data_IF_505670439423
#
_entry.id   IF_505670439423
#
_cell.length_a   1.000
_cell.length_b   1.000
_cell.length_c   1.000
_cell.angle_alpha   90.00
_cell.angle_beta   90.00
_cell.angle_gamma   90.00
#
_symmetry.space_group_name_H-M   'P 1'
#
loop_
_entity.id
_entity.type
_entity.pdbx_description
1 polymer ?
#
# COMPACT_ATOMS: atom_id res chain seq x y z
N UNK A 1 -0.94 -7.50 -13.28
CA UNK A 1 -1.24 -8.64 -12.56
C UNK A 1 -2.60 -8.67 -12.23
N UNK A 2 -3.02 -9.93 -12.24
CA UNK A 2 -4.49 -10.43 -11.64
C UNK A 2 -4.80 -9.90 -9.65
N UNK A 3 -5.53 -9.09 -9.33
CA UNK A 3 -5.78 -8.59 -8.14
C UNK A 3 -6.94 -9.85 -7.81
N UNK A 4 -6.14 -10.53 -6.76
CA UNK A 4 -7.29 -11.75 -6.49
C UNK A 4 -8.84 -11.52 -5.91
N UNK A 5 -9.79 -11.97 -6.56
CA UNK A 5 -11.04 -11.56 -6.07
C UNK A 5 -11.55 -11.27 -4.72
N UNK A 6 -11.35 -12.16 -4.31
CA UNK A 6 -10.78 -12.28 -2.26
C UNK A 6 -10.21 -13.43 -1.85
N UNK A 7 -9.94 -13.31 -0.45
CA UNK A 7 -9.50 -14.03 0.12
C UNK A 7 -9.83 -15.46 0.54
N UNK A 8 -9.98 -16.60 -0.02
CA UNK A 8 -10.33 -18.07 -0.26
C UNK A 8 -9.34 -18.95 1.09
N UNK A 9 -10.07 -19.56 1.65
CA UNK A 9 -9.57 -20.39 3.28
C UNK A 9 -8.82 -20.83 2.94
N UNK A 10 -8.26 -21.33 1.70
CA UNK A 10 -6.57 -22.24 1.76
C UNK A 10 -5.51 -21.48 1.90
N UNK A 11 -5.90 -20.36 1.84
CA UNK A 11 -4.29 -18.91 2.67
C UNK A 11 -5.10 -18.61 4.04
N UNK A 12 -3.70 -18.52 4.27
CA UNK A 12 -3.64 -17.74 5.43
C UNK A 12 -4.25 -16.47 5.05
N UNK A 13 -5.41 -15.56 5.72
CA UNK A 13 -5.80 -14.33 5.32
C UNK A 13 -4.74 -13.33 5.46
N UNK A 14 -3.75 -13.06 6.06
CA UNK A 14 -2.53 -12.36 6.10
C UNK A 14 -1.86 -12.58 4.99
N UNK A 15 -1.45 -13.60 4.42
CA UNK A 15 -0.63 -13.62 3.16
C UNK A 15 -1.35 -13.26 1.88
N UNK A 16 -2.78 -13.80 2.08
CA UNK A 16 -3.89 -13.50 0.82
C UNK A 16 -3.86 -11.47 0.87
N UNK A 17 -3.86 -11.38 2.08
CA UNK A 17 -4.40 -9.49 2.04
C UNK A 17 -2.75 -8.98 1.77
N UNK A 18 -1.85 -9.46 1.81
CA UNK A 18 -0.47 -9.16 1.36
C UNK A 18 -0.39 -8.97 -0.37
N UNK A 19 -0.93 -10.10 -0.64
CA UNK A 19 -0.32 -10.60 -1.93
C UNK A 19 -1.25 -10.05 -3.08
N UNK A 20 -2.63 -9.56 -2.07
CA UNK A 20 -3.69 -8.81 -2.66
C UNK A 20 -3.68 -7.52 -3.05
N UNK A 21 -2.62 -6.48 -2.09
CA UNK A 21 -2.28 -5.59 -2.09
C UNK A 21 -0.76 -5.09 -3.16
N UNK A 22 0.25 -6.52 -2.66
CA UNK A 22 1.24 -6.81 -3.69
C UNK A 22 0.89 -6.18 -5.37
N UNK A 23 -0.88 -6.86 -5.60
CA UNK A 23 -0.89 -6.83 -7.36
C UNK A 23 -1.60 -5.62 -7.69
N UNK A 24 -2.33 -4.97 -6.31
CA UNK A 24 -2.70 -3.19 -6.41
C UNK A 24 -2.23 -2.43 -7.01
N UNK A 25 -0.61 -2.52 -5.86
CA UNK A 25 0.44 -1.56 -6.63
C UNK A 25 1.22 -1.34 -7.73
N UNK A 26 0.94 -2.84 -8.25
CA UNK A 26 1.68 -3.47 -9.32
C UNK A 26 0.85 -2.98 -10.29
N UNK A 27 -0.69 -2.91 -10.09
CA UNK A 27 -1.78 -2.24 -11.13
C UNK A 27 -1.68 -0.41 -11.35
N UNK A 28 -1.59 -0.10 -10.46
CA UNK A 28 -1.61 1.12 -9.96
C UNK A 28 -0.24 1.72 -10.65
N UNK A 29 0.97 1.30 -10.68
CA UNK A 29 2.17 1.04 -11.30
C UNK A 29 2.20 1.40 -12.74
N UNK A 30 1.37 0.10 -13.35
CA UNK A 30 0.88 0.12 -14.70
C UNK A 30 -0.22 1.44 -15.09
N UNK A 31 -0.81 1.72 -14.43
CA UNK A 31 -1.96 2.88 -14.56
C UNK A 31 -1.00 3.99 -14.90
N UNK A 32 0.20 4.38 -14.33
CA UNK A 32 0.79 5.32 -14.35
C UNK A 32 0.73 6.41 -13.07
N UNK A 33 0.20 5.45 -11.84
CA UNK A 33 0.20 6.17 -10.57
C UNK A 33 1.37 6.82 -10.12
N UNK A 34 2.67 5.66 -10.14
CA UNK A 34 3.78 5.85 -9.87
C UNK A 34 4.70 5.72 -11.09
N UNK A 35 6.23 5.80 -11.12
CA UNK A 35 7.31 5.16 -11.99
C UNK A 35 7.71 3.69 -12.05
N UNK A 36 7.72 3.85 -10.59
CA UNK A 36 7.99 2.41 -9.67
C UNK A 36 7.75 1.88 -8.57
N UNK A 37 7.40 1.05 -8.34
CA UNK A 37 7.08 0.41 -6.62
C UNK A 37 7.72 -0.54 -6.11
N UNK A 38 8.76 -0.52 -5.12
CA UNK A 38 9.27 -2.05 -4.51
C UNK A 38 8.10 -2.48 -3.13
N UNK A 39 8.10 -3.15 -3.32
CA UNK A 39 6.97 -4.16 -2.17
C UNK A 39 7.82 -4.73 -1.14
N UNK A 40 7.95 -4.83 0.04
CA UNK A 40 9.03 -5.55 0.90
C UNK A 40 8.53 -6.79 1.24
N UNK A 41 9.46 -7.88 1.89
CA UNK A 41 8.75 -8.97 2.37
C UNK A 41 7.72 -8.54 3.31
N UNK A 42 6.81 -9.65 3.65
CA UNK A 42 5.88 -9.80 4.33
C UNK A 42 6.56 -10.08 6.11
N UNK A 43 7.14 -9.48 6.81
CA UNK A 43 7.57 -10.00 7.97
C UNK A 43 6.77 -9.89 9.46
N UNK A 44 6.22 -11.08 10.01
CA UNK A 44 5.15 -11.13 11.25
C UNK A 44 3.48 -10.38 10.18
N UNK A 45 3.02 -9.39 10.51
CA UNK A 45 1.94 -8.45 10.50
C UNK A 45 2.34 -7.51 9.38
N UNK A 46 3.56 -7.25 9.15
CA UNK A 46 4.27 -5.60 8.52
C UNK A 46 4.57 -6.12 7.05
N UNK A 47 4.44 -4.93 6.44
CA UNK A 47 5.38 -4.78 5.21
C UNK A 47 5.36 -3.66 4.58
N UNK A 48 6.30 -3.39 3.64
CA UNK A 48 6.50 -2.21 3.31
C UNK A 48 6.27 -2.18 1.99
N UNK A 49 5.70 -0.38 1.40
CA UNK A 49 5.72 -0.20 0.29
C UNK A 49 6.47 1.24 -0.13
N UNK A 50 7.47 0.96 -1.08
CA UNK A 50 8.32 2.79 -1.40
C UNK A 50 7.48 2.88 -2.97
N UNK A 51 7.38 3.92 -3.20
CA UNK A 51 7.11 4.36 -4.45
C UNK A 51 7.56 5.85 -4.78
N UNK A 52 8.38 5.46 -6.07
CA UNK A 52 8.54 6.59 -7.27
C UNK A 52 8.40 6.94 -8.09
N UNK A 53 8.36 8.53 -8.40
CA UNK A 53 7.43 8.71 -9.70
C UNK A 53 6.32 9.54 -9.17
N UNK A 54 5.28 9.71 -10.33
CA UNK A 54 4.10 10.99 -10.34
C UNK A 54 2.79 10.21 -9.72
N UNK A 55 3.11 10.07 -8.39
CA UNK A 55 2.16 10.07 -7.21
C UNK A 55 3.11 11.08 -6.31
N UNK A 56 4.46 11.63 -6.36
CA UNK A 56 5.40 12.52 -5.71
C UNK A 56 5.47 13.40 -6.59
N UNK A 57 4.05 14.08 -7.50
CA UNK A 57 4.49 15.15 -8.55
C UNK A 57 4.81 16.02 -8.30
N UNK A 58 5.53 16.49 -6.64
CA UNK A 58 6.70 17.17 -6.25
C UNK A 58 8.10 16.39 -5.74
N UNK A 59 8.97 16.70 -6.15
CA UNK A 59 10.01 15.91 -5.52
C UNK A 59 9.61 16.52 -3.86
N UNK A 60 10.15 15.61 -3.28
CA UNK A 60 10.25 15.53 -1.56
C UNK A 60 10.32 17.50 -1.20
N UNK A 61 11.44 17.69 -1.61
CA UNK A 61 11.73 19.06 -1.99
C UNK A 61 10.56 19.80 -2.09
N UNK A 62 9.87 19.75 -3.54
CA UNK A 62 8.86 20.76 -3.88
C UNK A 62 7.46 20.21 -3.20
N UNK A 63 7.46 18.80 -2.16
CA UNK A 63 6.24 18.99 -1.33
C UNK A 63 6.64 20.05 -0.01
N UNK A 64 8.06 20.08 0.49
CA UNK A 64 8.26 20.79 1.60
C UNK A 64 7.73 22.17 1.13
N UNK A 65 8.40 22.51 0.12
CA UNK A 65 8.36 23.94 -0.10
C UNK A 65 7.01 24.55 -0.26
N UNK A 66 6.08 23.41 -0.86
CA UNK A 66 4.78 23.84 -0.93
C UNK A 66 3.71 23.39 -0.02
N UNK A 67 4.21 23.03 1.37
CA UNK A 67 3.59 22.20 2.47
C UNK A 67 2.50 21.42 2.28
N UNK A 68 2.82 21.04 1.12
CA UNK A 68 1.46 20.07 0.72
C UNK A 68 1.59 19.00 1.08
N UNK A 69 1.01 17.83 0.90
CA UNK A 69 0.46 16.60 1.72
C UNK A 69 0.82 15.53 0.47
N UNK A 70 1.40 14.43 0.69
CA UNK A 70 1.62 13.68 -0.18
C UNK A 70 0.19 12.62 -0.34
N UNK A 71 0.01 12.14 -2.16
CA UNK A 71 -1.22 11.99 -2.30
C UNK A 71 -1.67 10.53 -1.74
N UNK A 72 -2.17 9.91 -0.78
CA UNK A 72 -2.42 8.21 0.13
C UNK A 72 -3.32 7.76 -0.73
N UNK A 73 -3.86 8.25 -2.02
CA UNK A 73 -4.73 7.38 -2.40
C UNK A 73 -4.46 5.56 -2.82
N UNK A 74 -3.32 5.39 -2.75
CA UNK A 74 -2.89 4.19 -2.68
C UNK A 74 -3.02 3.30 -1.36
N UNK A 75 -3.08 4.14 -0.29
CA UNK A 75 -3.09 3.50 0.90
C UNK A 75 -4.32 3.47 1.21
N UNK A 76 -5.34 4.58 0.79
CA UNK A 76 -6.74 4.19 1.21
C UNK A 76 -7.67 3.25 0.14
N UNK A 77 -6.99 2.66 -1.16
CA UNK A 77 -7.14 1.51 -2.00
C UNK A 77 -6.76 0.16 -1.14
N UNK A 78 -5.44 -0.10 -0.54
CA UNK A 78 -4.84 -1.04 0.23
C UNK A 78 -5.97 -0.65 1.45
N UNK A 79 -6.48 -0.30 2.51
CA UNK A 79 -7.12 -0.35 3.16
C UNK A 79 -8.30 -1.04 3.09
N UNK A 80 -8.92 -0.25 2.03
CA UNK A 80 -10.27 -0.97 1.47
C UNK A 80 -10.30 -2.30 0.92
N UNK A 81 -9.09 -2.65 0.12
CA UNK A 81 -9.08 -3.82 0.09
C UNK A 81 -8.53 -4.95 0.82
N UNK A 82 -8.25 -4.63 1.92
CA UNK A 82 -8.19 -5.33 3.57
C UNK A 82 -9.35 -5.15 4.18
N UNK A 83 -9.99 -4.29 4.36
CA UNK A 83 -11.34 -4.72 4.84
C UNK A 83 -12.31 -5.42 4.36
N UNK A 84 -12.38 -5.35 3.18
CA UNK A 84 -13.11 -6.25 2.20
C UNK A 84 -12.67 -7.76 2.68
N UNK A 85 -11.86 -8.05 2.78
CA UNK A 85 -11.26 -9.32 2.97
C UNK A 85 -11.19 -9.77 4.51
N UNK A 86 -11.91 -8.76 5.06
CA UNK A 86 -11.58 -9.06 6.98
C UNK A 86 -10.74 -9.01 7.88
N UNK A 87 -9.51 -7.77 7.27
CA UNK A 87 -8.13 -7.23 7.42
C UNK A 87 -8.30 -5.79 7.86
N UNK A 88 -7.83 -5.42 8.78
CA UNK A 88 -7.24 -3.70 8.89
C UNK A 88 -5.93 -3.89 8.32
N UNK A 89 -5.33 -2.23 7.50
CA UNK A 89 -4.31 -2.12 7.54
C UNK A 89 -4.37 -0.56 8.17
N UNK A 90 -2.98 -0.35 9.20
CA UNK A 90 -2.50 0.62 9.77
C UNK A 90 -1.31 0.80 8.91
N UNK A 91 -1.11 2.46 8.86
CA UNK A 91 0.34 2.80 8.04
C UNK A 91 0.75 4.18 8.67
N UNK A 92 1.98 3.75 7.93
CA UNK A 92 2.77 5.33 8.11
C UNK A 92 3.72 5.28 7.21
N UNK A 93 3.65 7.08 6.72
CA UNK A 93 4.11 7.59 5.93
C UNK A 93 5.57 8.17 5.99
N UNK A 94 6.46 7.60 5.15
CA UNK A 94 7.83 8.72 5.44
C UNK A 94 8.14 9.60 3.95
N UNK A 95 8.79 10.55 3.73
CA UNK A 95 9.11 11.13 2.77
C UNK A 95 10.68 11.45 2.49
N UNK A 96 10.84 10.70 1.53
CA UNK A 96 12.19 10.07 1.61
C UNK A 96 12.70 11.75 0.22
N UNK A 97 14.07 11.53 -0.08
CA UNK A 97 14.41 12.61 -1.14
C UNK A 97 14.10 12.22 -2.61
N UNK A 98 13.91 10.64 -2.85
CA UNK A 98 13.63 10.66 -3.78
C UNK A 98 12.32 9.64 -3.97
N UNK A 99 11.43 9.37 -3.14
CA UNK A 99 10.21 8.42 -2.69
C UNK A 99 9.11 8.80 -1.70
N UNK A 100 8.18 8.37 -1.67
CA UNK A 100 7.37 8.15 -0.60
C UNK A 100 7.37 6.24 0.26
N UNK A 101 7.52 6.23 1.24
CA UNK A 101 7.74 4.88 1.80
C UNK A 101 6.52 4.72 2.78
N UNK A 102 5.87 3.56 2.61
CA UNK A 102 4.69 3.36 3.52
C UNK A 102 5.04 2.15 4.22
N UNK A 103 4.99 2.18 5.95
CA UNK A 103 4.96 0.69 6.14
C UNK A 103 3.79 0.24 6.70
N UNK A 104 3.13 -0.18 6.40
CA UNK A 104 1.94 -1.07 6.82
C UNK A 104 1.70 -2.42 7.89
N UNK A 105 0.87 -1.95 8.51
CA UNK A 105 1.01 -3.36 9.88
C UNK A 105 -1.00 -3.83 9.82
N UNK A 106 -0.72 -4.96 9.02
CA UNK A 106 -1.76 -5.88 9.17
C UNK A 106 -2.80 -6.35 10.74
N UNK A 107 -3.94 -5.75 10.84
CA UNK A 107 -4.35 -6.26 12.24
C UNK A 107 -5.61 -7.14 11.84
N UNK A 108 -5.20 -8.45 12.33
CA UNK A 108 -6.16 -9.80 12.05
C UNK A 108 -6.83 -9.94 13.22
N UNK A 109 -8.14 -10.32 13.74
CA UNK A 109 -9.41 -10.00 12.75
C UNK A 109 -10.07 -9.02 13.34
N UNK A 110 -10.72 -8.32 12.51
CA UNK A 110 -11.78 -7.05 13.01
C UNK A 110 -13.15 -7.87 13.59
N UNK A 111 -13.45 -7.76 15.10
CA UNK A 111 -14.03 -8.53 15.24
C UNK A 111 -15.29 -8.28 15.06
N UNK A 112 -16.05 -8.46 14.17
CA UNK A 112 -17.78 -8.14 13.56
C UNK A 112 -18.43 -7.82 14.69
N UNK A 113 -18.86 -6.52 14.22
CA UNK A 113 -20.28 -6.25 15.01
C UNK A 113 -21.40 -7.14 15.33
#
# INVERSE_FOLDING_TARGET
VAVPATCRADRTLRQCVYEGCRALIQSLVAGGFALNATVGPLEGDKFTVRLEGPCTLWSAQALRGRRALPNELECLILSAWARRNGAELEWTTRIGETGIEHSFNLLTPLSRP
#
